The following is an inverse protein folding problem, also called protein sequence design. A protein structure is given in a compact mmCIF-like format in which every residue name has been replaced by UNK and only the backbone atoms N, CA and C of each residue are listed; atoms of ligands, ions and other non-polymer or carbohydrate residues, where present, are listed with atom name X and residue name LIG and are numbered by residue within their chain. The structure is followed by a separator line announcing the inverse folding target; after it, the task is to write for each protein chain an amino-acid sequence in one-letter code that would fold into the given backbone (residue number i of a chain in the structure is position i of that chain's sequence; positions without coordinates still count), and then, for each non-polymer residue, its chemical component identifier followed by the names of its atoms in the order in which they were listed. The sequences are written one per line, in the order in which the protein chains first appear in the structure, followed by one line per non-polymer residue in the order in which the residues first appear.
data_IF_663845996235
#
_entry.id   IF_663845996235
#
_cell.length_a   1.000
_cell.length_b   1.000
_cell.length_c   1.000
_cell.angle_alpha   90.00
_cell.angle_beta   90.00
_cell.angle_gamma   90.00
#
_symmetry.space_group_name_H-M   'P 1'
#
loop_
_entity.id
_entity.type
_entity.pdbx_description
1 polymer ?
#
# COMPACT_ATOMS: atom_id res chain seq x y z
N UNK A 1 43.63 -3.92 49.35
CA UNK A 1 44.03 -5.47 48.32
C UNK A 1 43.99 -5.09 47.21
N UNK A 2 44.46 -5.13 45.80
CA UNK A 2 44.25 -4.67 44.44
C UNK A 2 43.52 -6.30 43.85
N UNK A 3 42.33 -6.04 44.10
CA UNK A 3 41.63 -6.85 43.14
C UNK A 3 42.33 -7.42 42.22
N UNK A 4 42.94 -8.49 41.66
CA UNK A 4 43.58 -8.90 40.18
C UNK A 4 41.99 -9.63 39.43
N UNK A 5 41.54 -8.80 38.51
CA UNK A 5 40.96 -9.46 37.59
C UNK A 5 41.31 -9.94 36.44
N UNK A 6 41.09 -11.49 36.71
CA UNK A 6 41.91 -12.19 35.28
C UNK A 6 41.67 -12.24 34.21
N UNK A 7 42.66 -12.00 32.94
CA UNK A 7 42.85 -11.25 31.67
C UNK A 7 41.66 -12.16 30.72
N UNK A 8 41.25 -13.25 31.36
CA UNK A 8 39.86 -13.76 30.84
C UNK A 8 38.45 -12.72 30.80
N UNK A 9 38.61 -11.48 31.32
CA UNK A 9 37.43 -11.18 31.07
C UNK A 9 37.07 -9.82 30.27
N UNK A 10 38.24 -10.12 28.94
CA UNK A 10 38.56 -8.47 28.21
C UNK A 10 37.37 -8.03 27.78
N UNK A 11 36.43 -8.41 27.84
CA UNK A 11 35.33 -7.60 26.86
C UNK A 11 34.29 -7.94 27.33
N UNK A 12 33.62 -7.57 28.07
CA UNK A 12 31.97 -7.50 28.97
C UNK A 12 31.41 -6.00 28.52
N UNK A 13 30.21 -6.18 27.84
CA UNK A 13 29.65 -5.05 27.24
C UNK A 13 28.41 -5.60 27.96
N UNK A 14 27.85 -4.56 29.01
CA UNK A 14 26.39 -4.74 29.62
C UNK A 14 25.47 -3.70 28.88
N UNK A 15 24.47 -4.02 28.44
CA UNK A 15 23.40 -3.20 28.27
C UNK A 15 22.55 -2.58 29.33
N UNK A 16 22.35 -1.56 29.76
CA UNK A 16 21.54 -0.93 31.06
C UNK A 16 20.38 -0.47 30.28
N UNK A 17 19.07 -0.45 30.75
CA UNK A 17 18.19 0.19 30.55
C UNK A 17 17.62 0.71 31.72
N UNK A 18 17.71 2.10 31.30
CA UNK A 18 17.10 2.76 33.13
C UNK A 18 15.98 3.43 32.50
N UNK A 19 14.90 2.74 33.07
CA UNK A 19 13.21 3.12 32.85
C UNK A 19 13.06 4.34 33.27
N UNK A 20 13.38 5.37 33.87
CA UNK A 20 13.11 6.66 35.26
C UNK A 20 13.76 7.28 33.87
N UNK A 21 15.06 7.19 33.41
CA UNK A 21 15.29 8.39 32.35
C UNK A 21 15.10 8.06 31.30
N UNK A 22 14.50 6.43 30.69
CA UNK A 22 14.44 6.11 29.71
C UNK A 22 15.59 6.33 28.72
N UNK A 23 16.67 6.20 29.61
CA UNK A 23 18.14 5.98 28.38
C UNK A 23 18.91 4.67 28.75
N UNK A 24 18.96 4.21 27.72
CA UNK A 24 19.80 2.62 27.63
C UNK A 24 21.25 3.21 27.35
N UNK A 25 21.97 2.42 28.02
CA UNK A 25 23.65 2.54 28.31
C UNK A 25 23.99 1.01 28.02
N UNK A 26 25.51 1.69 27.32
CA UNK A 26 26.13 0.63 27.25
C UNK A 26 27.40 0.60 27.71
N UNK A 27 27.70 -0.52 28.33
CA UNK A 27 28.91 -0.15 29.57
C UNK A 27 30.11 -1.05 29.18
N UNK A 28 31.06 -0.57 28.42
CA UNK A 28 32.34 -1.35 27.77
C UNK A 28 33.24 -1.02 28.78
N UNK A 29 34.03 -2.81 29.21
CA UNK A 29 35.30 -2.64 30.10
C UNK A 29 36.72 -2.38 29.08
N UNK A 30 37.41 -1.87 29.06
CA UNK A 30 39.01 -2.21 28.23
C UNK A 30 39.57 -1.83 28.67
N UNK A 31 40.95 -2.81 28.63
CA UNK A 31 42.32 -3.02 29.72
C UNK A 31 42.94 -2.04 28.70
N UNK A 32 43.73 -0.93 29.35
CA UNK A 32 44.58 -0.37 28.90
C UNK A 32 45.78 -0.31 29.41
N UNK A 33 46.54 -1.57 29.59
CA UNK A 33 47.82 -1.53 30.13
C UNK A 33 48.10 -1.18 31.81
N UNK A 34 47.21 0.12 32.26
CA UNK A 34 47.23 0.14 33.61
C UNK A 34 46.02 -0.16 34.34
N UNK A 35 44.80 -0.41 33.80
CA UNK A 35 43.69 -0.43 34.59
C UNK A 35 42.62 -1.01 33.58
N UNK A 36 40.99 -0.99 34.07
CA UNK A 36 40.33 -0.75 33.29
C UNK A 36 39.67 0.29 33.11
N UNK A 37 39.44 0.88 31.61
CA UNK A 37 38.45 1.84 31.51
C UNK A 37 36.83 1.54 31.29
N UNK A 38 36.03 2.28 31.70
CA UNK A 38 34.60 2.11 32.12
C UNK A 38 33.74 2.70 31.24
N UNK A 39 33.64 2.76 30.15
CA UNK A 39 32.82 3.61 29.15
C UNK A 39 31.29 3.50 29.53
N UNK A 40 30.92 4.73 29.79
CA UNK A 40 29.09 4.64 29.50
C UNK A 40 28.84 5.49 28.11
N UNK A 41 28.27 4.73 27.42
CA UNK A 41 27.53 5.52 26.39
C UNK A 41 26.46 5.70 26.33
N UNK A 42 25.61 6.80 26.16
CA UNK A 42 24.27 6.80 26.24
C UNK A 42 23.90 6.62 24.47
N UNK A 43 22.96 5.31 24.49
CA UNK A 43 22.55 4.58 23.35
C UNK A 43 21.61 5.57 23.35
N UNK A 44 21.61 6.45 21.79
CA UNK A 44 19.75 6.71 21.35
C UNK A 44 18.39 5.84 21.72
N UNK A 45 17.52 6.08 22.45
CA UNK A 45 16.23 5.54 22.66
C UNK A 45 15.22 5.95 21.45
N UNK A 46 15.91 6.55 20.48
CA UNK A 46 14.90 6.89 19.42
C UNK A 46 15.38 5.59 18.38
N UNK A 47 14.34 5.55 17.97
CA UNK A 47 13.80 4.75 16.26
C UNK A 47 13.39 5.83 15.31
N UNK A 48 13.44 4.98 14.48
CA UNK A 48 13.09 5.73 13.17
C UNK A 48 11.75 4.80 12.18
N UNK A 49 10.70 5.19 11.21
CA UNK A 49 10.01 4.12 10.45
C UNK A 49 9.84 4.94 8.65
N UNK A 50 10.91 4.51 7.84
CA UNK A 50 10.82 4.51 6.60
C UNK A 50 9.36 4.00 6.00
N UNK A 51 8.17 4.65 5.21
CA UNK A 51 7.51 4.08 4.49
C UNK A 51 7.90 4.85 3.23
N UNK A 52 7.67 3.66 2.06
CA UNK A 52 7.59 4.05 1.19
C UNK A 52 6.26 3.35 0.09
N UNK A 53 5.66 4.21 -0.98
CA UNK A 53 4.35 4.65 -1.41
C UNK A 53 4.96 3.60 -2.59
N UNK A 54 4.12 2.78 -2.93
CA UNK A 54 4.20 2.13 -4.67
C UNK A 54 2.35 1.86 -5.22
N UNK A 55 2.09 1.92 -6.36
CA UNK A 55 1.24 2.16 -7.40
C UNK A 55 1.07 0.64 -8.23
N UNK A 56 -0.23 0.14 -7.98
CA UNK A 56 -0.13 -0.86 -9.27
C UNK A 56 -1.27 -1.14 -9.67
N UNK A 57 -1.34 -0.65 -10.85
CA UNK A 57 -2.53 -0.38 -12.09
C UNK A 57 -2.79 -1.59 -12.77
N UNK A 58 -3.49 -2.06 -13.08
CA UNK A 58 -3.37 -3.07 -14.48
C UNK A 58 -3.32 -2.56 -15.38
N UNK A 59 -2.58 -2.81 -16.07
CA UNK A 59 -1.91 -2.74 -17.54
C UNK A 59 -0.70 -1.65 -17.46
N UNK A 60 -0.10 -1.36 -15.88
CA UNK A 60 1.62 -0.59 -15.99
C UNK A 60 1.69 0.14 -15.98
N UNK A 61 0.61 1.07 -16.43
CA UNK A 61 0.30 2.78 -17.00
C UNK A 61 0.21 3.86 -15.43
N UNK A 62 1.44 4.54 -14.96
CA UNK A 62 2.06 5.29 -13.99
C UNK A 62 1.47 6.48 -13.77
N UNK A 63 1.51 6.71 -14.94
CA UNK A 63 1.05 8.39 -15.62
C UNK A 63 0.26 9.35 -14.91
N UNK A 64 -0.83 8.18 -14.40
CA UNK A 64 -1.90 9.40 -13.60
C UNK A 64 -1.68 9.63 -11.99
N UNK A 65 -0.36 9.42 -11.51
CA UNK A 65 -0.08 9.66 -10.13
C UNK A 65 1.23 10.65 -10.21
N UNK A 66 1.57 11.29 -11.17
CA UNK A 66 2.37 12.40 -11.11
C UNK A 66 2.02 13.35 -10.39
N UNK A 67 0.88 13.65 -10.16
CA UNK A 67 0.19 15.04 -9.57
C UNK A 67 -0.48 14.75 -8.16
N UNK A 68 -0.78 13.50 -8.18
CA UNK A 68 -1.12 12.90 -6.53
C UNK A 68 -0.18 13.04 -5.31
N UNK A 69 -0.74 13.34 -3.99
CA UNK A 69 -0.39 14.00 -3.03
C UNK A 69 -0.97 12.49 -1.89
N UNK A 70 -0.30 11.50 -1.24
CA UNK A 70 -1.11 10.57 0.01
C UNK A 70 -0.33 11.35 1.41
N UNK A 71 -1.31 11.51 2.44
CA UNK A 71 -0.91 11.89 3.34
C UNK A 71 -0.95 10.34 4.09
N UNK A 72 0.30 9.69 4.85
CA UNK A 72 0.34 8.91 5.86
C UNK A 72 0.72 9.07 7.26
N UNK A 73 -0.45 8.50 7.93
CA UNK A 73 -0.71 8.45 9.61
C UNK A 73 0.59 7.48 10.04
N UNK A 74 1.06 8.07 11.49
CA UNK A 74 1.68 7.43 12.25
C UNK A 74 1.01 7.13 12.66
N UNK A 75 0.98 5.26 13.98
CA UNK A 75 -0.33 4.78 15.36
C UNK A 75 1.89 4.35 15.62
N UNK A 76 1.28 4.39 17.23
CA UNK A 76 1.64 3.69 17.99
C UNK A 76 0.92 2.89 18.97
N UNK A 77 1.33 1.84 18.98
CA UNK A 77 0.73 0.26 19.58
C UNK A 77 -0.70 1.00 19.22
N UNK A 78 -1.29 1.11 17.83
CA UNK A 78 -2.99 1.09 17.06
C UNK A 78 -3.08 2.26 17.38
N UNK A 79 -2.51 3.30 17.92
CA UNK A 79 -2.84 4.89 18.58
C UNK A 79 -2.68 5.47 17.42
N UNK A 80 -3.44 6.87 16.97
CA UNK A 80 -3.41 7.54 16.19
C UNK A 80 -2.09 8.27 17.14
N UNK A 81 -0.66 8.71 16.56
CA UNK A 81 0.17 9.88 17.14
C UNK A 81 -0.40 10.79 16.85
N UNK A 82 -1.11 11.22 15.73
CA UNK A 82 -0.96 12.57 15.54
C UNK A 82 -0.30 13.28 14.40
N UNK A 83 0.90 11.88 14.49
CA UNK A 83 2.09 12.72 13.55
C UNK A 83 1.48 12.22 11.77
N UNK A 84 2.13 13.13 11.39
CA UNK A 84 1.48 12.69 9.53
C UNK A 84 2.45 13.04 8.80
N UNK A 85 3.22 12.57 7.64
CA UNK A 85 3.64 12.55 6.26
C UNK A 85 3.25 12.62 5.25
N UNK A 86 3.72 13.52 4.31
CA UNK A 86 2.92 13.43 2.43
C UNK A 86 4.03 13.24 1.59
N UNK A 87 3.24 12.04 1.06
CA UNK A 87 3.92 10.84 -0.02
C UNK A 87 3.35 11.65 -1.45
N UNK A 88 4.57 12.37 -2.29
CA UNK A 88 4.40 12.89 -3.58
C UNK A 88 5.44 12.09 -4.11
N UNK A 89 5.20 12.43 -6.11
CA UNK A 89 6.83 12.25 -7.04
C UNK A 89 8.20 13.18 -6.25
N UNK A 90 7.32 14.12 -6.00
CA UNK A 90 8.41 14.82 -5.56
C UNK A 90 9.52 14.50 -3.94
N UNK A 91 8.40 13.31 -3.10
CA UNK A 91 9.47 13.09 -2.38
C UNK A 91 10.03 11.72 -2.53
N UNK A 92 9.97 11.42 -3.71
CA UNK A 92 9.93 9.94 -4.46
C UNK A 92 9.07 9.43 -3.49
N UNK A 93 7.85 9.45 -3.64
CA UNK A 93 6.91 8.62 -2.82
C UNK A 93 7.84 8.04 -1.94
N UNK A 94 8.51 8.41 -1.04
CA UNK A 94 8.87 8.00 0.17
C UNK A 94 8.72 9.46 1.50
N UNK A 95 8.54 8.93 3.02
CA UNK A 95 8.38 9.67 4.03
C UNK A 95 9.45 8.69 4.70
N UNK A 96 9.52 9.84 5.99
CA UNK A 96 10.39 8.99 7.17
C UNK A 96 9.84 9.56 8.42
N UNK A 97 9.10 8.71 9.22
CA UNK A 97 9.37 9.76 10.72
C UNK A 97 10.21 9.22 11.79
N UNK A 98 11.33 10.10 11.77
CA UNK A 98 11.69 10.18 12.53
C UNK A 98 12.05 10.61 13.97
N UNK A 99 12.70 10.40 14.90
CA UNK A 99 12.98 10.59 16.56
C UNK A 99 11.37 9.74 17.10
N UNK A 100 11.60 8.86 17.06
CA UNK A 100 10.54 8.16 17.60
C UNK A 100 10.88 7.39 18.11
N UNK A 101 10.44 7.68 19.87
CA UNK A 101 10.67 6.34 21.39
C UNK A 101 10.35 5.12 20.81
N UNK A 102 11.35 4.41 21.19
CA UNK A 102 11.97 3.23 21.28
C UNK A 102 11.07 1.77 21.94
N UNK A 103 11.30 2.70 23.31
CA UNK A 103 10.53 2.07 24.17
C UNK A 103 9.09 2.96 24.63
N UNK A 104 8.16 2.39 25.41
CA UNK A 104 7.07 2.79 26.10
C UNK A 104 7.56 3.47 27.47
N UNK A 105 6.82 3.93 28.54
CA UNK A 105 6.50 4.27 29.62
C UNK A 105 6.83 3.21 30.28
N UNK A 106 6.63 1.21 30.26
CA UNK A 106 6.90 0.53 30.84
C UNK A 106 8.02 -0.23 30.91
N UNK A 107 8.88 0.63 29.86
CA UNK A 107 9.92 -0.15 28.99
C UNK A 107 9.93 -1.38 27.68
N UNK A 108 8.81 -1.22 27.17
CA UNK A 108 8.21 -2.09 26.57
C UNK A 108 8.31 -1.74 25.39
N UNK A 109 8.86 -2.06 24.01
CA UNK A 109 9.05 -2.13 22.79
C UNK A 109 7.82 -1.24 21.96
N UNK A 110 7.57 -0.18 21.51
CA UNK A 110 6.88 0.28 20.68
C UNK A 110 6.71 -0.09 19.24
N UNK A 111 5.11 -0.78 19.17
CA UNK A 111 5.20 -1.22 17.79
C UNK A 111 4.36 0.33 16.94
N UNK A 112 5.17 0.58 16.01
CA UNK A 112 4.98 1.31 14.86
C UNK A 112 4.16 1.13 13.65
N UNK A 113 2.94 1.49 13.59
CA UNK A 113 2.61 1.07 11.99
C UNK A 113 2.02 2.56 11.51
N UNK A 114 1.10 2.50 9.95
CA UNK A 114 1.14 3.70 9.46
C UNK A 114 -0.41 3.01 8.54
N UNK A 115 -1.22 4.31 8.52
CA UNK A 115 -2.41 4.39 8.20
C UNK A 115 -2.42 5.57 6.78
N UNK A 116 -2.94 5.05 5.77
CA UNK A 116 -3.06 6.12 4.79
C UNK A 116 -4.12 6.97 4.35
N UNK A 117 -3.71 8.65 4.52
CA UNK A 117 -5.66 9.25 4.44
C UNK A 117 -5.57 9.56 3.42
N UNK A 118 -6.02 8.82 2.33
CA UNK A 118 -6.45 9.41 0.74
C UNK A 118 -7.96 9.24 0.12
N UNK A 119 -8.53 10.35 -0.48
CA UNK A 119 -9.96 9.92 -0.49
C UNK A 119 -10.32 9.25 -1.81
N UNK A 120 -9.61 8.42 -2.45
CA UNK A 120 -10.10 7.68 -3.68
C UNK A 120 -10.34 6.77 -4.06
N UNK A 121 -11.56 6.02 -3.57
CA UNK A 121 -12.28 4.86 -3.11
C UNK A 121 -11.89 4.31 -4.33
N UNK A 122 -11.40 4.31 -5.63
CA UNK A 122 -11.36 3.31 -6.63
C UNK A 122 -9.80 2.65 -6.37
N UNK A 123 -8.74 2.97 -5.22
CA UNK A 123 -7.69 2.46 -4.64
C UNK A 123 -7.48 1.58 -3.53
N UNK A 124 -7.46 0.65 -3.41
CA UNK A 124 -7.38 -0.21 -2.02
C UNK A 124 -6.00 -0.17 -1.52
N UNK A 125 -5.49 0.39 -0.45
CA UNK A 125 -4.31 0.50 0.12
C UNK A 125 -3.88 -1.39 0.48
N UNK A 126 -2.70 -1.56 0.21
CA UNK A 126 -2.53 -3.05 1.28
C UNK A 126 -1.11 -2.20 1.86
N UNK A 127 -1.27 -2.67 3.08
CA UNK A 127 0.25 -2.46 3.60
C UNK A 127 1.34 -3.48 3.45
N UNK A 128 2.40 -3.00 3.95
CA UNK A 128 3.55 -4.79 3.99
C UNK A 128 3.80 -4.92 5.04
N UNK A 129 4.62 -5.76 5.48
CA UNK A 129 5.05 -5.89 7.12
C UNK A 129 5.90 -4.84 6.96
N UNK A 130 6.56 -4.69 8.96
CA UNK A 130 7.60 -3.91 8.90
C UNK A 130 8.25 -4.47 9.06
N UNK A 131 9.49 -4.34 8.41
CA UNK A 131 11.00 -4.63 8.70
C UNK A 131 11.86 -4.03 9.51
N UNK A 132 12.70 -4.97 10.10
CA UNK A 132 13.63 -4.25 10.88
C UNK A 132 15.12 -4.10 9.92
N UNK A 133 15.63 -3.22 10.27
CA UNK A 133 16.90 -3.22 9.35
C UNK A 133 18.22 -3.81 10.21
N UNK A 134 18.30 -3.97 11.29
CA UNK A 134 19.02 -4.41 12.33
C UNK A 134 19.45 -3.08 13.32
N UNK A 135 20.43 -3.47 14.29
CA UNK A 135 21.18 -2.39 15.18
C UNK A 135 20.41 -3.12 16.27
N UNK A 136 21.68 -2.18 17.09
CA UNK A 136 20.84 -1.96 19.03
C UNK A 136 19.44 -1.40 19.14
N UNK A 137 19.40 -0.48 18.17
CA UNK A 137 18.00 -0.14 17.99
C UNK A 137 17.51 0.19 16.70
N UNK A 138 16.59 -1.39 16.41
CA UNK A 138 16.50 -1.04 15.28
C UNK A 138 15.49 -0.26 14.57
N UNK A 139 16.02 0.50 12.92
CA UNK A 139 15.30 1.07 12.46
C UNK A 139 13.79 0.11 11.74
N UNK A 140 12.96 1.05 11.37
CA UNK A 140 11.94 0.30 10.70
C UNK A 140 11.83 0.49 9.00
N UNK A 141 11.32 -0.28 8.25
CA UNK A 141 11.15 -0.20 7.02
C UNK A 141 9.18 -0.89 6.07
N UNK A 142 8.33 -0.11 5.74
CA UNK A 142 7.41 -0.71 5.23
C UNK A 142 6.86 -0.21 4.27
N UNK A 143 6.41 -0.84 3.30
CA UNK A 143 5.57 -0.19 1.83
C UNK A 143 4.02 -0.51 1.90
N UNK A 144 3.56 0.97 1.70
CA UNK A 144 2.12 1.29 1.20
C UNK A 144 1.79 1.25 -0.65
N UNK A 145 1.32 -0.03 -0.85
CA UNK A 145 0.76 -0.13 -2.25
C UNK A 145 -0.80 -0.18 -2.41
N UNK A 146 -1.21 0.64 -3.33
CA UNK A 146 -2.43 1.20 -3.57
C UNK A 146 -2.69 -0.05 -5.03
N UNK A 147 -3.30 -0.81 -4.58
CA UNK A 147 -4.19 -1.06 -5.85
C UNK A 147 -5.23 -0.84 -6.29
N UNK A 148 -5.16 -0.64 -7.53
CA UNK A 148 -6.74 0.10 -8.62
C UNK A 148 -7.44 -0.97 -8.63
N UNK A 149 -8.80 -0.42 -8.19
CA UNK A 149 -10.04 -1.54 -7.72
C UNK A 149 -10.62 -1.52 -9.34
N UNK A 150 -10.56 -2.48 -10.00
CA UNK A 150 -10.97 -2.69 -11.63
C UNK A 150 -12.60 -2.65 -11.30
N UNK A 151 -13.17 -1.79 -10.90
CA UNK A 151 -14.98 -1.85 -11.44
C UNK A 151 -15.44 -1.95 -12.65
N UNK A 152 -14.09 -2.41 -13.64
CA UNK A 152 -14.86 -2.82 -14.80
C UNK A 152 -15.92 -3.21 -14.87
N UNK A 153 -17.05 -3.00 -15.02
CA UNK A 153 -18.17 -3.54 -16.32
C UNK A 153 -17.54 -4.10 -17.17
N UNK A 154 -17.41 -5.07 -17.21
CA UNK A 154 -17.08 -6.13 -18.31
C UNK A 154 -18.31 -5.60 -19.19
N UNK A 155 -18.07 -4.36 -20.23
CA UNK A 155 -19.35 -4.02 -21.69
C UNK A 155 -18.69 -5.64 -22.12
N UNK A 156 -19.69 -6.64 -21.85
CA UNK A 156 -19.54 -7.90 -22.81
C UNK A 156 -19.22 -7.30 -24.18
N UNK A 157 -18.41 -7.98 -24.99
CA UNK A 157 -18.27 -7.30 -26.06
C UNK A 157 -19.84 -7.53 -27.34
N UNK A 158 -20.24 -6.13 -27.63
CA UNK A 158 -21.55 -6.25 -28.38
C UNK A 158 -21.37 -7.06 -29.14
N UNK A 159 -21.47 -8.40 -28.85
CA UNK A 159 -22.11 -9.32 -30.31
C UNK A 159 -23.19 -8.79 -30.84
N UNK A 160 -23.85 -7.84 -30.09
CA UNK A 160 -25.16 -7.72 -30.83
C UNK A 160 -24.30 -7.30 -32.29
N UNK A 161 -24.25 -7.31 -33.15
CA UNK A 161 -23.45 -6.89 -34.87
C UNK A 161 -25.08 -7.16 -35.01
N UNK A 162 -25.44 -6.26 -36.33
CA UNK A 162 -26.46 -6.23 -37.13
C UNK A 162 -27.64 -7.18 -37.44
N UNK A 163 -27.40 -8.19 -35.81
CA UNK A 163 -28.01 -9.49 -36.42
C UNK A 163 -29.72 -9.14 -36.28
N UNK A 164 -29.58 -8.62 -35.00
CA UNK A 164 -31.32 -8.47 -34.74
C UNK A 164 -32.69 -7.81 -35.81
N UNK A 165 -31.42 -6.60 -35.99
CA UNK A 165 -32.28 -5.83 -37.17
C UNK A 165 -32.28 -6.47 -38.43
N UNK A 166 -31.15 -6.99 -38.67
CA UNK A 166 -31.40 -7.81 -40.02
C UNK A 166 -32.71 -9.21 -40.02
N UNK A 167 -32.14 -10.17 -39.15
CA UNK A 167 -33.63 -10.85 -38.83
C UNK A 167 -34.88 -11.07 -38.35
N UNK A 168 -34.97 -9.14 -37.95
CA UNK A 168 -36.07 -8.58 -38.01
C UNK A 168 -36.71 -8.25 -39.67
N UNK A 169 -35.62 -7.46 -40.14
CA UNK A 169 -36.49 -6.95 -41.71
C UNK A 169 -36.74 -8.40 -42.57
N UNK A 170 -35.36 -9.33 -42.26
CA UNK A 170 -36.06 -10.24 -43.37
C UNK A 170 -37.26 -11.39 -42.75
N UNK A 171 -37.75 -11.25 -41.27
CA UNK A 171 -38.74 -12.01 -40.65
C UNK A 171 -40.10 -10.93 -41.22
N UNK A 172 -39.87 -9.62 -41.50
CA UNK A 172 -41.08 -9.08 -41.82
C UNK A 172 -41.55 -9.10 -43.50
N UNK A 173 -40.47 -8.94 -44.14
CA UNK A 173 -40.35 -9.48 -45.66
C UNK A 173 -41.11 -10.79 -45.71
N UNK A 174 -40.61 -11.83 -44.79
CA UNK A 174 -41.07 -12.98 -44.88
C UNK A 174 -42.65 -13.25 -44.78
N UNK A 175 -42.89 -12.25 -43.63
CA UNK A 175 -44.22 -12.37 -43.43
C UNK A 175 -44.95 -11.52 -44.40
N UNK A 176 -44.81 -10.39 -44.54
CA UNK A 176 -45.68 -9.05 -45.24
C UNK A 176 -45.66 -9.50 -47.30
N UNK A 177 -44.59 -10.70 -47.55
CA UNK A 177 -44.81 -10.76 -49.06
C UNK A 177 -45.42 -11.95 -49.10
N UNK A 178 -45.88 -12.81 -48.63
CA UNK A 178 -47.30 -13.82 -49.48
C UNK A 178 -48.42 -12.78 -49.19
N UNK A 179 -48.85 -11.67 -48.07
CA UNK A 179 -49.74 -10.70 -47.93
C UNK A 179 -50.32 -10.26 -49.26
N UNK A 180 -48.79 -9.43 -49.80
CA UNK A 180 -48.65 -8.30 -51.05
C UNK A 180 -48.83 -9.32 -52.05
N UNK A 181 -48.10 -10.49 -52.18
CA UNK A 181 -48.76 -11.53 -53.55
C UNK A 181 -50.21 -11.69 -53.48
N UNK A 182 -50.30 -11.89 -52.67
CA UNK A 182 -51.85 -12.67 -52.12
C UNK A 182 -52.66 -11.73 -52.97
N UNK A 183 -52.88 -10.10 -52.35
CA UNK A 183 -53.31 -8.83 -52.60
C UNK A 183 -53.06 -8.84 -54.12
N UNK A 184 -52.21 -8.63 -54.72
CA UNK A 184 -51.99 -8.37 -56.01
C UNK A 184 -52.48 -9.48 -57.19
N UNK A 185 -52.62 -10.56 -56.96
CA UNK A 185 -53.23 -12.08 -57.49
C UNK A 185 -54.71 -11.43 -57.64
N UNK A 186 -55.57 -11.32 -56.29
CA UNK A 186 -56.60 -11.02 -56.27
C UNK A 186 -57.13 -9.53 -56.79
N UNK A 187 -56.12 -8.89 -57.37
CA UNK A 187 -56.34 -7.08 -57.93
C UNK A 187 -56.62 -7.51 -59.65
N UNK A 188 -55.45 -8.48 -59.98
CA UNK A 188 -55.49 -9.00 -61.40
C UNK A 188 -56.75 -10.16 -62.05
N UNK A 189 -57.40 -11.06 -61.17
CA UNK A 189 -58.34 -11.89 -60.85
C UNK A 189 -59.55 -10.79 -61.43
N UNK A 190 -59.37 -9.74 -60.48
CA UNK A 190 -60.87 -8.64 -60.78
C UNK A 190 -60.89 -8.01 -61.83
N UNK A 191 -59.89 -7.71 -62.53
CA UNK A 191 -59.47 -7.19 -63.59
C UNK A 191 -60.33 -7.51 -65.29
N UNK A 192 -59.63 -9.00 -65.07
CA UNK A 192 -59.80 -10.13 -66.14
C UNK A 192 -61.24 -10.56 -65.89
N UNK A 193 -62.45 -10.42 -65.34
CA UNK A 193 -63.65 -11.26 -64.79
C UNK A 193 -64.83 -9.65 -64.88
N UNK A 194 -64.02 -8.83 -65.80
CA UNK A 194 -65.07 -8.06 -65.86
C UNK A 194 -65.02 -7.27 -67.65
N UNK A 195 -64.26 -7.95 -68.32
CA UNK A 195 -65.31 -7.77 -69.92
C UNK A 195 -66.20 -8.73 -70.58
#
# INVERSE_FOLDING_TARGET
SRGYIDAKYQSNSAMTVNLMTKTVTTTTLEFDGYGYAITNTPLTTETALKVTKRWEYPGGDTTVYEKEQVTIKLLANGVDTGRTETVSLKTNWTAVFNGLPYLDDAGQPITYTVVESWGNMDWIPIYGQITSTGGEIPTYETTVTNTYRWTGSYELPSTGGIGNSLYILFGLVLVLGPFVYGFSLRRKHRKEGRT
#
